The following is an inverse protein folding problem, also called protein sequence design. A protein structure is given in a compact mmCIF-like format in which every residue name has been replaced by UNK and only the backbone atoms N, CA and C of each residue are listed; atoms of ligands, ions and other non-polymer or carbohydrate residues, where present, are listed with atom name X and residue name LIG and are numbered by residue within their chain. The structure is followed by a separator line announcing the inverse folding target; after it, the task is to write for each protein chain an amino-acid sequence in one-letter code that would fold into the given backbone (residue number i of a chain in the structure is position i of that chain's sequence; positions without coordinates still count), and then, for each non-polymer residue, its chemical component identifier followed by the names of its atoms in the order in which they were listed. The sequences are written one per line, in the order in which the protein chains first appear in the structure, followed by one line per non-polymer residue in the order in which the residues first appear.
data_IF_190513501341
#
_entry.id   IF_190513501341
#
_cell.length_a   1.000
_cell.length_b   1.000
_cell.length_c   1.000
_cell.angle_alpha   90.00
_cell.angle_beta   90.00
_cell.angle_gamma   90.00
#
_symmetry.space_group_name_H-M   'P 1'
#
loop_
_entity.id
_entity.type
_entity.pdbx_description
1 polymer ?
#
# COMPACT_ATOMS: atom_id res chain seq x y z
N UNK A 1 -9.36 1.33 -16.26
CA UNK A 1 -9.46 1.75 -15.15
C UNK A 1 -9.24 0.73 -14.03
N UNK A 2 -8.21 0.32 -12.99
CA UNK A 2 -8.70 -0.56 -12.26
C UNK A 2 -8.95 0.18 -10.73
N UNK A 3 -9.87 -0.64 -10.11
CA UNK A 3 -9.89 -0.11 -8.70
C UNK A 3 -9.92 -1.22 -7.60
N UNK A 4 -8.98 -0.70 -6.65
CA UNK A 4 -8.98 -1.68 -5.99
C UNK A 4 -8.70 -1.23 -4.52
N UNK A 5 -9.44 -2.00 -3.47
CA UNK A 5 -10.56 -3.18 -3.43
C UNK A 5 -11.40 -2.74 -4.05
N UNK A 6 -12.61 -3.68 -4.74
CA UNK A 6 -13.63 -3.53 -5.65
C UNK A 6 -14.72 -3.04 -4.79
N UNK A 7 -14.67 -3.15 -3.28
CA UNK A 7 -15.78 -2.72 -2.59
C UNK A 7 -14.97 -2.41 -1.22
N UNK A 8 -15.26 -1.32 -0.36
CA UNK A 8 -14.52 -0.92 0.53
C UNK A 8 -14.23 0.69 0.83
N UNK A 9 -14.35 1.13 2.00
CA UNK A 9 -13.20 2.29 1.87
C UNK A 9 -12.12 2.16 1.66
N UNK A 10 -11.24 3.20 0.57
CA UNK A 10 -9.65 3.94 0.71
C UNK A 10 -9.63 3.03 -0.94
N UNK A 11 -10.18 3.04 -1.55
CA UNK A 11 -9.99 2.26 -2.96
C UNK A 11 -9.09 3.24 -3.89
N UNK A 12 -8.41 2.32 -4.60
CA UNK A 12 -7.06 3.31 -5.41
C UNK A 12 -7.54 2.76 -7.01
N UNK A 13 -7.39 3.80 -7.69
CA UNK A 13 -7.78 3.60 -9.08
C UNK A 13 -6.52 3.73 -9.34
N UNK A 14 -6.29 3.12 -9.99
CA UNK A 14 -4.85 2.30 -11.24
C UNK A 14 -5.20 2.91 -12.74
N UNK A 15 -4.43 3.65 -13.30
CA UNK A 15 -4.81 4.06 -14.47
C UNK A 15 -3.89 3.54 -15.48
N UNK A 16 -4.19 3.69 -16.89
CA UNK A 16 -3.21 2.91 -17.91
C UNK A 16 -1.79 4.03 -17.87
N UNK A 17 -1.64 5.10 -17.46
CA UNK A 17 -0.60 6.00 -17.10
C UNK A 17 0.41 5.78 -15.78
N UNK A 18 -0.45 5.17 -14.74
CA UNK A 18 0.42 4.39 -13.40
C UNK A 18 0.81 2.71 -14.09
N UNK A 19 0.26 2.06 -14.98
CA UNK A 19 0.68 0.94 -15.40
C UNK A 19 2.02 1.05 -16.32
N UNK A 20 2.43 2.27 -17.17
CA UNK A 20 3.87 2.43 -17.67
C UNK A 20 4.77 2.83 -16.75
N UNK A 21 4.67 3.22 -15.89
CA UNK A 21 5.89 3.16 -14.57
C UNK A 21 6.15 1.78 -14.14
N UNK A 22 5.05 0.74 -14.47
CA UNK A 22 6.09 -0.64 -14.24
C UNK A 22 7.12 -1.09 -15.39
N UNK A 23 7.41 -0.56 -16.10
CA UNK A 23 8.06 -0.55 -17.12
C UNK A 23 9.79 -0.36 -16.46
N UNK A 24 10.78 -0.89 -17.07
CA UNK A 24 11.91 -1.02 -16.04
C UNK A 24 12.63 0.92 -16.26
N UNK A 25 13.08 0.90 -15.50
CA UNK A 25 14.00 2.12 -15.33
C UNK A 25 12.85 3.39 -14.94
N UNK A 26 11.96 3.00 -14.94
CA UNK A 26 10.63 3.73 -13.95
C UNK A 26 10.30 3.72 -12.43
N UNK A 27 10.55 5.07 -12.06
CA UNK A 27 9.94 4.91 -10.29
C UNK A 27 8.59 4.45 -9.98
N UNK A 28 8.09 3.83 -9.61
CA UNK A 28 6.64 3.74 -9.22
C UNK A 28 6.28 4.70 -8.73
N UNK A 29 5.18 4.89 -8.84
CA UNK A 29 3.99 6.16 -7.84
C UNK A 29 3.29 5.25 -6.83
N UNK A 30 2.94 6.46 -6.65
CA UNK A 30 2.26 6.49 -4.53
C UNK A 30 1.15 5.56 -4.82
N UNK A 31 0.65 5.36 -6.10
CA UNK A 31 -0.74 4.73 -6.16
C UNK A 31 -0.23 3.39 -6.19
N UNK A 32 1.00 3.27 -7.26
CA UNK A 32 1.16 1.41 -7.80
C UNK A 32 1.62 1.03 -6.26
N UNK A 33 2.50 1.76 -5.02
CA UNK A 33 2.84 1.39 -3.97
C UNK A 33 1.59 0.86 -3.33
N UNK A 34 0.63 1.68 -3.23
CA UNK A 34 -0.33 1.79 -2.20
C UNK A 34 -1.06 0.43 -2.31
N UNK A 35 -1.30 0.45 -3.88
CA UNK A 35 -2.27 -0.95 -4.18
C UNK A 35 -1.26 -1.87 -4.36
N UNK A 36 -0.08 -2.54 -4.17
CA UNK A 36 1.01 -3.22 -4.05
C UNK A 36 0.61 -4.09 -2.56
N UNK A 37 0.75 -3.09 -1.48
CA UNK A 37 1.00 -3.42 -0.15
C UNK A 37 -0.94 -3.54 -0.01
N UNK A 38 -1.52 -3.71 -0.50
CA UNK A 38 -3.14 -3.99 -0.28
C UNK A 38 -3.12 -5.16 -0.83
N UNK A 39 -2.59 -5.33 -2.01
CA UNK A 39 -2.81 -6.72 -2.46
C UNK A 39 -2.37 -7.81 -1.98
N UNK A 40 -0.91 -7.42 -1.26
CA UNK A 40 0.17 -7.87 -0.22
C UNK A 40 -0.71 -8.41 0.83
N UNK A 41 -1.47 -7.42 1.79
CA UNK A 41 -1.80 -7.61 2.65
C UNK A 41 -2.95 -8.79 2.90
N UNK A 42 -3.95 -8.36 1.78
CA UNK A 42 -5.20 -9.04 2.03
C UNK A 42 -4.54 -10.83 1.35
N UNK A 43 -3.23 -10.89 0.60
CA UNK A 43 -2.77 -12.17 0.33
C UNK A 43 -2.27 -12.74 1.51
N UNK A 44 -1.71 -11.82 2.67
CA UNK A 44 -1.17 -12.39 3.96
C UNK A 44 -2.70 -12.90 4.59
N UNK A 45 -3.59 -12.15 4.86
CA UNK A 45 -4.79 -12.31 5.30
C UNK A 45 -5.75 -13.70 5.07
N UNK A 46 -5.17 -14.10 3.99
CA UNK A 46 -5.94 -15.68 3.47
C UNK A 46 -4.74 -16.50 3.77
N UNK A 47 -3.23 -16.39 3.78
CA UNK A 47 -2.11 -17.32 3.90
C UNK A 47 -1.90 -17.54 5.92
N UNK A 48 -1.94 -15.92 6.34
CA UNK A 48 -0.97 -15.94 7.98
C UNK A 48 -2.42 -14.83 8.51
N UNK A 49 -3.83 -14.99 8.97
CA UNK A 49 -4.50 -14.08 9.13
C UNK A 49 -4.22 -13.35 10.48
N UNK A 50 -3.39 -13.95 11.88
CA UNK A 50 -2.79 -13.26 13.04
C UNK A 50 -1.91 -12.51 12.54
N UNK A 51 -1.03 -12.80 11.39
CA UNK A 51 0.07 -11.70 11.12
C UNK A 51 -0.44 -10.08 10.21
N UNK A 52 -1.28 -10.89 9.73
CA UNK A 52 -2.29 -10.01 8.97
C UNK A 52 -2.85 -8.93 9.77
N UNK A 53 -3.84 -9.33 10.87
CA UNK A 53 -3.90 -8.01 11.84
C UNK A 53 -2.79 -7.32 12.86
N UNK A 54 -1.80 -7.73 12.50
CA UNK A 54 -0.37 -6.81 13.38
C UNK A 54 -0.16 -5.73 12.49
N UNK A 55 -0.63 -6.01 11.00
CA UNK A 55 0.27 -5.29 9.81
C UNK A 55 -1.31 -4.36 9.48
N UNK A 56 -1.11 -2.85 9.40
CA UNK A 56 -1.84 -1.53 9.04
C UNK A 56 -0.70 -0.72 7.75
N UNK A 57 -1.78 -0.82 7.24
CA UNK A 57 -1.14 -0.01 5.43
C UNK A 57 -1.86 1.05 5.57
N UNK A 58 -0.72 2.45 5.73
CA UNK A 58 -1.52 3.84 5.89
C UNK A 58 -1.23 3.92 4.21
N UNK A 59 -1.61 5.05 4.12
CA UNK A 59 -2.02 5.67 2.47
C UNK A 59 -0.52 6.85 2.80
N UNK A 60 0.19 6.78 1.72
CA UNK A 60 1.22 8.01 1.35
C UNK A 60 1.08 9.54 1.91
N UNK A 61 0.01 9.93 1.83
CA UNK A 61 -0.86 11.33 2.25
C UNK A 61 -1.15 11.66 3.75
N UNK A 62 -1.84 10.47 4.11
CA UNK A 62 -1.05 9.94 5.63
C UNK A 62 -0.01 10.01 5.94
N UNK A 63 1.42 9.95 5.49
CA UNK A 63 2.55 9.77 5.97
C UNK A 63 3.24 11.22 5.12
N UNK A 64 2.70 11.89 4.44
CA UNK A 64 3.27 12.58 3.77
C UNK A 64 2.54 14.56 4.96
N UNK A 65 1.48 14.03 5.35
CA UNK A 65 0.86 14.65 6.90
C UNK A 65 1.92 14.50 7.99
N UNK A 66 1.81 13.87 8.17
CA UNK A 66 2.79 12.97 9.75
C UNK A 66 4.35 13.65 9.83
N UNK A 67 5.07 13.40 8.69
CA UNK A 67 6.59 13.54 8.09
C UNK A 67 6.86 15.12 7.66
N UNK A 68 7.31 16.08 7.97
CA UNK A 68 7.25 17.24 7.47
C UNK A 68 8.68 17.07 6.71
N UNK A 69 9.24 16.15 6.61
CA UNK A 69 10.44 15.61 5.56
C UNK A 69 10.26 14.35 5.26
N UNK A 70 10.99 14.24 3.64
CA UNK A 70 10.52 13.29 2.92
C UNK A 70 11.46 12.16 2.60
N UNK A 71 10.98 11.19 3.26
CA UNK A 71 11.21 9.64 3.32
C UNK A 71 10.21 9.09 2.97
N UNK A 72 9.97 8.04 2.28
CA UNK A 72 8.99 7.02 1.95
C UNK A 72 9.65 5.78 2.70
N UNK A 73 9.46 5.61 3.71
CA UNK A 73 9.49 4.59 4.47
C UNK A 73 7.85 3.75 4.90
N UNK A 74 7.41 2.75 4.52
CA UNK A 74 6.89 1.87 4.71
C UNK A 74 6.75 1.34 5.96
N UNK A 75 5.81 2.06 7.11
CA UNK A 75 6.01 1.21 8.67
C UNK A 75 5.14 0.34 8.49
N UNK A 76 5.52 -0.62 8.48
CA UNK A 76 4.91 -1.77 8.91
C UNK A 76 5.41 -2.13 10.43
N UNK A 77 4.68 -1.37 11.13
CA UNK A 77 4.31 -1.16 12.60
C UNK A 77 4.07 -3.01 13.08
N UNK A 78 5.36 -3.69 13.33
CA UNK A 78 4.80 -5.18 13.90
C UNK A 78 4.83 -4.90 15.29
N UNK A 79 4.07 -5.09 15.87
CA UNK A 79 3.55 -4.90 17.20
C UNK A 79 3.74 -6.52 18.12
N UNK A 80 4.57 -6.32 18.48
CA UNK A 80 5.15 -7.12 19.29
C UNK A 80 4.43 -7.87 20.33
N UNK A 81 4.14 -9.20 19.97
CA UNK A 81 2.87 -9.55 21.13
C UNK A 81 3.81 -9.96 22.50
N UNK A 82 3.86 -9.82 23.56
CA UNK A 82 4.23 -10.56 24.95
C UNK A 82 3.09 -10.99 25.43
#
# INVERSE_FOLDING_TARGET
VLVYPPSGTGAVNITRGDLKRLDNGQYLNDTLIEFGLKVWLHELQQVQPELAEQVHVFNSFFFKKLNGKKECVVLILLHNLS
#
